data_IF_694306472044
#
_entry.id   IF_694306472044
#
_cell.length_a   1.000
_cell.length_b   1.000
_cell.length_c   1.000
_cell.angle_alpha   90.00
_cell.angle_beta   90.00
_cell.angle_gamma   90.00
#
_symmetry.space_group_name_H-M   'P 1'
#
loop_
_entity.id
_entity.type
_entity.pdbx_description
1 polymer ?
#
# COMPACT_ATOMS: atom_id res chain seq x y z
N UNK A 1 14.79 -48.95 39.86
CA UNK A 1 13.66 -49.79 38.82
C UNK A 1 14.03 -48.13 38.05
N UNK A 2 14.80 -48.44 36.82
CA UNK A 2 14.65 -47.31 35.97
C UNK A 2 13.96 -47.83 34.47
N UNK A 3 13.20 -46.85 34.50
CA UNK A 3 11.68 -46.93 33.44
C UNK A 3 12.68 -46.36 32.16
N UNK A 4 12.77 -47.07 31.09
CA UNK A 4 13.09 -46.80 29.80
C UNK A 4 12.03 -46.25 29.14
N UNK A 5 12.25 -45.03 28.80
CA UNK A 5 11.35 -44.28 27.74
C UNK A 5 11.71 -44.62 26.41
N UNK A 6 10.45 -45.21 26.08
CA UNK A 6 11.10 -45.85 24.53
C UNK A 6 11.31 -44.73 23.53
N UNK A 7 11.65 -44.29 22.28
CA UNK A 7 12.69 -43.36 21.76
C UNK A 7 11.57 -42.44 20.70
N UNK A 8 10.31 -43.74 20.51
CA UNK A 8 9.30 -43.11 19.91
C UNK A 8 8.06 -41.83 20.34
N UNK A 9 8.14 -41.73 21.63
CA UNK A 9 7.43 -40.40 22.43
C UNK A 9 8.55 -39.12 22.11
N UNK A 10 9.83 -39.63 21.70
CA UNK A 10 10.78 -38.17 21.20
C UNK A 10 10.22 -37.61 20.26
N UNK A 11 10.00 -38.45 19.25
CA UNK A 11 9.22 -38.22 17.57
C UNK A 11 8.53 -37.53 17.68
N UNK A 12 7.29 -38.10 18.18
CA UNK A 12 5.93 -37.33 18.39
C UNK A 12 6.05 -35.96 18.63
N UNK A 13 6.71 -35.53 19.76
CA UNK A 13 6.88 -34.30 20.31
C UNK A 13 7.35 -33.37 19.73
N UNK A 14 8.62 -33.66 18.77
CA UNK A 14 9.16 -33.06 17.81
C UNK A 14 8.28 -32.69 16.77
N UNK A 15 7.61 -33.09 15.96
CA UNK A 15 6.57 -33.22 15.45
C UNK A 15 5.34 -32.16 15.09
N UNK A 16 4.66 -32.43 16.72
CA UNK A 16 4.10 -31.34 17.43
C UNK A 16 4.45 -29.74 17.84
N UNK A 17 5.53 -30.16 18.06
CA UNK A 17 6.43 -28.43 18.38
C UNK A 17 6.80 -27.64 16.90
N UNK A 18 6.69 -28.40 15.74
CA UNK A 18 7.37 -28.19 14.66
C UNK A 18 5.66 -27.82 14.06
N UNK A 19 4.85 -28.55 14.07
CA UNK A 19 3.15 -28.12 14.10
C UNK A 19 2.61 -26.58 14.08
N UNK A 20 2.79 -26.51 15.80
CA UNK A 20 2.48 -25.51 16.99
C UNK A 20 3.84 -24.53 15.89
N UNK A 21 4.70 -24.59 16.02
CA UNK A 21 5.82 -23.49 14.97
C UNK A 21 4.94 -23.03 14.03
N UNK A 22 5.21 -24.15 13.11
CA UNK A 22 4.11 -23.54 11.45
C UNK A 22 3.17 -23.27 11.36
N UNK A 23 1.77 -23.07 12.76
CA UNK A 23 1.07 -22.84 13.07
C UNK A 23 1.08 -21.30 13.37
N UNK A 24 1.89 -20.95 14.74
CA UNK A 24 2.16 -19.86 15.11
C UNK A 24 2.40 -18.50 13.68
N UNK A 25 3.98 -19.51 12.49
CA UNK A 25 4.29 -18.46 11.72
C UNK A 25 3.14 -18.20 10.71
N UNK A 26 2.31 -19.11 10.84
CA UNK A 26 1.39 -18.92 9.08
C UNK A 26 0.09 -18.10 9.80
N UNK A 27 -0.13 -17.97 11.15
CA UNK A 27 -1.23 -17.06 12.02
C UNK A 27 -0.22 -15.31 12.16
N UNK A 28 0.97 -15.27 11.82
CA UNK A 28 1.86 -14.23 12.35
C UNK A 28 1.86 -13.68 10.64
N UNK A 29 1.86 -14.39 9.63
CA UNK A 29 1.86 -14.39 8.18
C UNK A 29 0.44 -13.70 8.01
N UNK A 30 -0.71 -13.88 8.57
CA UNK A 30 -2.04 -13.70 7.93
C UNK A 30 -2.36 -12.21 8.49
N UNK A 31 -1.96 -12.16 9.87
CA UNK A 31 -1.61 -10.88 10.17
C UNK A 31 -0.98 -9.35 9.89
N UNK A 32 -0.16 -10.10 9.19
CA UNK A 32 1.28 -9.08 8.61
C UNK A 32 0.62 -8.85 6.97
N UNK A 33 -0.20 -9.99 6.37
CA UNK A 33 -0.66 -9.63 5.01
C UNK A 33 -2.24 -8.56 4.87
N UNK A 34 -2.46 -8.08 6.10
CA UNK A 34 -4.20 -7.50 6.52
C UNK A 34 -3.35 -5.47 6.33
N UNK A 35 -2.10 -5.45 6.98
CA UNK A 35 -1.75 -4.13 6.85
C UNK A 35 -1.00 -3.36 6.30
N UNK A 36 -0.45 -4.65 5.24
CA UNK A 36 0.47 -3.93 3.79
C UNK A 36 -0.95 -3.46 2.88
N UNK A 37 -2.34 -4.02 2.15
CA UNK A 37 -3.14 -3.71 1.75
C UNK A 37 -3.46 -2.34 1.74
N UNK A 38 -3.67 -1.52 2.85
CA UNK A 38 -3.97 -0.84 3.66
C UNK A 38 -3.37 1.00 3.30
N UNK A 39 -2.21 0.65 3.49
CA UNK A 39 -1.07 1.33 3.11
C UNK A 39 -0.62 1.93 1.56
N UNK A 40 -1.83 1.37 0.48
CA UNK A 40 -1.26 1.26 -0.69
C UNK A 40 -2.64 2.07 -1.28
N UNK A 41 -3.65 1.87 -0.72
CA UNK A 41 -5.03 2.54 -0.71
C UNK A 41 -4.51 3.92 -0.38
N UNK A 42 -4.43 4.12 0.86
CA UNK A 42 -4.03 5.83 1.32
C UNK A 42 -3.10 6.42 0.52
N UNK A 43 -2.07 5.71 0.13
CA UNK A 43 -0.91 6.68 -0.80
C UNK A 43 -1.54 6.97 -1.79
N UNK A 44 -2.38 6.16 -3.05
CA UNK A 44 -3.16 6.18 -4.07
C UNK A 44 -4.06 7.73 -3.77
N UNK A 45 -5.41 7.42 -2.77
CA UNK A 45 -5.68 8.26 -2.56
C UNK A 45 -5.27 10.10 -1.98
N UNK A 46 -4.12 9.75 -1.37
CA UNK A 46 -3.38 10.97 -0.94
C UNK A 46 -2.48 11.50 -2.47
N UNK A 47 -2.39 10.43 -3.29
CA UNK A 47 -1.41 11.11 -4.64
C UNK A 47 -2.99 11.67 -5.60
N UNK A 48 -4.33 11.15 -5.79
CA UNK A 48 -5.08 11.67 -6.43
C UNK A 48 -5.10 13.57 -5.82
N UNK A 49 -5.50 13.52 -4.40
CA UNK A 49 -5.77 14.50 -3.65
C UNK A 49 -4.73 15.62 -3.95
N UNK A 50 -3.75 15.43 -4.01
CA UNK A 50 -2.35 16.17 -3.92
C UNK A 50 -2.45 16.76 -5.80
N UNK A 51 -3.03 15.83 -6.36
CA UNK A 51 -2.61 16.09 -7.97
C UNK A 51 -3.88 17.27 -8.10
N UNK A 52 -4.78 17.29 -7.61
CA UNK A 52 -5.81 18.29 -8.03
C UNK A 52 -5.29 19.30 -6.90
N UNK A 53 -4.79 19.17 -6.04
CA UNK A 53 -4.74 20.50 -5.44
C UNK A 53 -3.39 21.37 -6.10
N UNK A 54 -2.33 20.30 -7.10
CA UNK A 54 -1.64 20.84 -7.79
C UNK A 54 -2.04 21.59 -9.26
N UNK A 55 -3.45 21.04 -9.74
CA UNK A 55 -4.38 21.24 -10.79
C UNK A 55 -4.94 22.89 -10.28
N UNK A 56 -5.52 22.82 -9.10
CA UNK A 56 -5.68 24.27 -8.80
C UNK A 56 -4.46 25.36 -8.36
N UNK A 57 -3.48 24.95 -7.74
CA UNK A 57 -2.03 25.94 -7.73
C UNK A 57 -1.97 26.70 -9.30
N UNK A 58 -1.88 25.57 -10.26
CA UNK A 58 -1.90 26.25 -11.52
C UNK A 58 -2.68 27.06 -11.96
N UNK A 59 -3.70 27.12 -11.63
CA UNK A 59 -5.31 27.73 -11.98
C UNK A 59 -4.79 29.18 -11.28
N UNK A 60 -4.16 29.46 -10.62
CA UNK A 60 -4.15 30.58 -9.28
C UNK A 60 -3.19 31.11 -10.02
N UNK A 61 -1.99 30.42 -10.87
CA UNK A 61 -0.83 31.05 -11.24
C UNK A 61 -1.52 31.50 -12.55
N UNK A 62 -1.80 30.99 -13.73
CA UNK A 62 -2.57 31.38 -14.36
C UNK A 62 -3.61 32.47 -14.35
N UNK A 63 -4.20 32.85 -13.37
CA UNK A 63 -4.69 34.29 -13.05
C UNK A 63 -3.17 35.42 -13.18
N UNK A 64 -2.50 34.96 -12.48
CA UNK A 64 -1.35 36.20 -12.24
C UNK A 64 -0.34 36.18 -13.50
N UNK A 65 -0.17 35.07 -14.23
CA UNK A 65 0.81 35.08 -15.67
C UNK A 65 0.25 35.34 -17.02
N UNK A 66 0.44 36.31 -17.74
CA UNK A 66 0.19 36.36 -18.74
C UNK A 66 1.64 36.23 -20.10
N UNK A 67 1.12 36.03 -21.39
CA UNK A 67 1.96 35.86 -22.78
C UNK A 67 1.91 34.12 -22.34
N UNK A 68 3.65 33.74 -23.19
CA UNK A 68 3.15 32.15 -23.55
C UNK A 68 3.42 31.30 -22.42
N UNK A 69 3.50 32.08 -21.02
CA UNK A 69 3.69 31.57 -19.78
C UNK A 69 2.85 30.63 -19.05
N UNK A 70 1.48 31.50 -19.93
CA UNK A 70 0.09 31.31 -19.27
C UNK A 70 -0.11 30.04 -20.09
N UNK A 71 -0.12 29.62 -21.28
CA UNK A 71 -0.74 28.88 -22.08
C UNK A 71 0.18 27.66 -21.20
N UNK A 72 1.17 27.40 -21.06
CA UNK A 72 2.18 26.16 -20.39
C UNK A 72 1.68 26.32 -19.18
N UNK A 73 1.27 27.26 -18.05
CA UNK A 73 0.50 27.01 -16.90
C UNK A 73 -0.84 26.40 -17.10
N UNK A 74 -1.53 26.79 -17.84
CA UNK A 74 -3.00 25.75 -18.36
C UNK A 74 -2.58 24.55 -18.49
N UNK A 75 -1.90 24.39 -19.63
CA UNK A 75 -1.77 22.95 -19.82
C UNK A 75 -1.15 22.26 -18.88
N UNK A 76 -0.53 22.83 -18.00
CA UNK A 76 0.34 21.82 -16.83
C UNK A 76 -1.16 21.81 -15.67
N UNK A 77 -2.08 22.73 -15.29
CA UNK A 77 -2.74 22.23 -14.90
C UNK A 77 -3.60 21.22 -15.15
N UNK A 78 -4.39 20.95 -16.69
CA UNK A 78 -4.97 19.89 -17.52
C UNK A 78 -4.21 19.20 -17.41
N UNK A 79 -3.10 18.74 -17.33
CA UNK A 79 -1.64 17.87 -17.40
C UNK A 79 -1.90 17.15 -15.71
N UNK A 80 -2.16 17.88 -14.87
CA UNK A 80 -1.96 17.39 -13.24
C UNK A 80 -3.70 17.11 -12.92
N UNK A 81 -4.67 17.70 -13.48
CA UNK A 81 -5.90 17.05 -13.56
C UNK A 81 -6.60 15.73 -14.36
N UNK A 82 -5.74 15.36 -15.22
CA UNK A 82 -5.73 14.21 -16.11
C UNK A 82 -4.94 13.16 -15.33
N UNK A 83 -4.45 13.59 -14.43
CA UNK A 83 -3.33 12.40 -13.80
C UNK A 83 -4.22 12.00 -12.85
N UNK A 84 -4.77 12.67 -12.25
CA UNK A 84 -5.58 12.73 -10.69
C UNK A 84 -7.12 11.93 -11.38
N UNK A 85 -7.27 12.14 -12.42
CA UNK A 85 -8.50 11.08 -13.50
C UNK A 85 -8.06 9.81 -13.64
N UNK A 86 -6.98 9.85 -14.34
CA UNK A 86 -6.14 8.33 -14.74
C UNK A 86 -5.71 7.15 -13.20
N UNK A 87 -5.83 7.55 -12.49
CA UNK A 87 -5.19 6.93 -10.82
C UNK A 87 -6.41 6.63 -10.55
N UNK A 88 -7.83 7.81 -10.31
CA UNK A 88 -8.87 7.36 -9.86
C UNK A 88 -10.13 6.03 -10.13
N UNK A 89 -9.50 6.73 -11.86
CA UNK A 89 -10.58 5.61 -12.99
C UNK A 89 -9.82 4.04 -13.15
N UNK A 90 -8.22 4.11 -12.32
CA UNK A 90 -7.99 2.64 -12.50
C UNK A 90 -8.26 2.34 -11.04
N UNK A 91 -8.59 2.89 -10.10
CA UNK A 91 -8.93 2.31 -8.72
C UNK A 91 -10.48 1.75 -8.74
N UNK A 92 -11.04 1.96 -9.38
CA UNK A 92 -12.80 1.66 -10.04
C UNK A 92 -13.08 0.76 -10.51
#
# INVERSE_FOLDING_TARGET
MCLTLSPGSRVREKTELIQKAKLVHRSAWRVNSGTEQKTNTLDKKFKVFYLKMKGDYFQYLAEVICGDDWKQTIDNSQRAYQKAFDINKKEM
#
